data_IF_560195912512
#
_entry.id   IF_560195912512
#
_cell.length_a   1.000
_cell.length_b   1.000
_cell.length_c   1.000
_cell.angle_alpha   90.00
_cell.angle_beta   90.00
_cell.angle_gamma   90.00
#
_symmetry.space_group_name_H-M   'P 1'
#
loop_
_entity.id
_entity.type
_entity.pdbx_description
1 polymer ?
#
# COMPACT_ATOMS: atom_id res chain seq x y z
N UNK A 1 -39.95 70.25 -2.78
CA UNK A 1 -40.19 69.07 -2.05
C UNK A 1 -39.78 68.33 -3.10
N UNK A 2 -38.31 67.81 -3.10
CA UNK A 2 -38.32 66.35 -4.01
C UNK A 2 -37.21 65.72 -3.30
N UNK A 3 -37.54 64.26 -2.77
CA UNK A 3 -37.04 63.62 -2.00
C UNK A 3 -36.22 62.53 -3.07
N UNK A 4 -35.12 62.59 -3.15
CA UNK A 4 -34.02 62.00 -3.44
C UNK A 4 -34.29 60.64 -2.63
N UNK A 5 -34.90 59.33 -3.40
CA UNK A 5 -34.75 57.87 -2.97
C UNK A 5 -33.08 57.41 -3.04
N UNK A 6 -32.29 57.26 -2.38
CA UNK A 6 -30.84 56.64 -2.70
C UNK A 6 -31.33 55.27 -2.29
N UNK A 7 -31.21 54.45 -3.55
CA UNK A 7 -31.24 52.89 -3.60
C UNK A 7 -30.16 52.31 -2.93
N UNK A 8 -30.06 50.89 -2.18
CA UNK A 8 -29.24 50.43 -1.70
C UNK A 8 -28.03 49.55 -2.25
N UNK A 9 -27.05 50.37 -2.81
CA UNK A 9 -25.86 49.67 -3.91
C UNK A 9 -24.97 49.10 -2.66
N UNK A 10 -24.70 49.05 -1.57
CA UNK A 10 -24.29 48.24 -0.63
C UNK A 10 -24.75 46.77 -0.96
N UNK A 11 -25.28 46.60 -1.40
CA UNK A 11 -25.86 44.84 -1.02
C UNK A 11 -25.49 43.91 -2.10
N UNK A 12 -25.63 44.41 -2.85
CA UNK A 12 -24.96 43.54 -4.66
C UNK A 12 -23.81 42.86 -4.15
N UNK A 13 -23.04 43.99 -3.79
CA UNK A 13 -21.25 43.88 -3.31
C UNK A 13 -21.00 42.50 -2.24
N UNK A 14 -21.76 42.51 -1.39
CA UNK A 14 -21.98 41.33 -0.61
C UNK A 14 -22.59 39.98 -0.71
N UNK A 15 -23.26 39.59 -1.60
CA UNK A 15 -23.57 38.75 -2.48
C UNK A 15 -22.97 37.75 -3.22
N UNK A 16 -21.81 38.56 -4.22
CA UNK A 16 -20.96 38.04 -4.95
C UNK A 16 -19.97 37.51 -4.29
N UNK A 17 -19.50 37.76 -3.48
CA UNK A 17 -18.39 36.75 -2.58
C UNK A 17 -19.10 35.53 -2.06
N UNK A 18 -20.56 34.99 -2.01
CA UNK A 18 -21.24 33.95 -1.34
C UNK A 18 -21.15 32.57 -2.67
N UNK A 19 -20.80 33.56 -3.90
CA UNK A 19 -21.09 32.96 -4.98
C UNK A 19 -19.84 32.11 -5.76
N UNK A 20 -18.48 32.53 -5.03
CA UNK A 20 -17.66 30.97 -4.80
C UNK A 20 -17.84 30.29 -4.35
N UNK A 21 -18.32 28.85 -5.13
CA UNK A 21 -18.18 28.08 -4.67
C UNK A 21 -16.83 27.75 -3.97
N UNK A 22 -16.59 26.79 -2.70
CA UNK A 22 -14.71 26.60 -2.37
C UNK A 22 -14.04 26.13 -3.55
N UNK A 23 -13.79 26.90 -4.26
CA UNK A 23 -12.32 26.71 -4.79
C UNK A 23 -11.02 25.20 -4.28
N UNK A 24 -12.13 23.86 -4.53
CA UNK A 24 -11.22 23.28 -4.13
C UNK A 24 -9.50 23.06 -4.16
N UNK A 25 -9.21 23.80 -2.78
CA UNK A 25 -7.32 23.49 -3.18
C UNK A 25 -7.16 22.00 -3.50
N UNK A 26 -7.59 20.94 -4.55
CA UNK A 26 -7.14 20.05 -4.53
C UNK A 26 -5.54 20.06 -5.66
N UNK A 27 -5.03 19.07 -5.35
CA UNK A 27 -3.63 18.80 -5.28
C UNK A 27 -3.43 18.23 -6.60
N UNK A 28 -2.78 18.03 -7.13
CA UNK A 28 -1.99 17.90 -8.37
C UNK A 28 -1.12 16.68 -7.81
N UNK A 29 -1.39 15.69 -7.95
CA UNK A 29 -0.31 14.65 -7.78
C UNK A 29 0.85 14.11 -8.84
N UNK A 30 0.49 14.86 -10.14
CA UNK A 30 1.12 14.24 -11.41
C UNK A 30 2.40 14.44 -10.85
N UNK A 31 3.47 13.58 -11.74
CA UNK A 31 5.10 13.78 -11.37
C UNK A 31 5.86 12.26 -11.49
N UNK A 32 6.85 12.31 -11.21
CA UNK A 32 7.43 11.06 -11.13
C UNK A 32 8.38 11.59 -10.04
N UNK A 33 8.27 10.39 -9.11
CA UNK A 33 7.89 10.03 -7.52
C UNK A 33 8.83 8.70 -7.46
N UNK A 34 10.24 9.11 -7.06
CA UNK A 34 11.37 8.00 -6.36
C UNK A 34 11.22 7.84 -4.95
N UNK A 35 10.71 6.37 -4.79
CA UNK A 35 10.93 6.19 -3.18
C UNK A 35 11.53 6.58 -2.22
N UNK A 36 11.21 7.26 -1.02
CA UNK A 36 11.99 7.38 -0.01
C UNK A 36 12.08 6.53 1.15
N UNK A 37 13.11 5.54 0.69
CA UNK A 37 13.03 4.39 1.58
C UNK A 37 13.65 4.98 3.16
N UNK A 38 12.56 4.77 3.76
CA UNK A 38 12.81 5.11 5.93
C UNK A 38 11.85 4.68 6.13
N UNK A 39 11.69 4.36 7.22
CA UNK A 39 10.42 3.96 8.25
C UNK A 39 11.14 2.27 8.20
N UNK A 40 9.86 1.54 7.81
CA UNK A 40 9.79 0.34 8.09
C UNK A 40 10.22 -0.33 6.99
N UNK A 41 10.35 0.09 5.55
CA UNK A 41 10.95 0.44 4.01
C UNK A 41 11.84 -0.05 3.68
N UNK A 42 13.14 -0.48 4.33
CA UNK A 42 14.67 -0.11 4.17
C UNK A 42 15.27 -1.41 3.81
N UNK A 43 14.77 -2.74 4.05
CA UNK A 43 14.85 -3.75 3.90
C UNK A 43 14.10 -4.85 3.44
N UNK A 44 14.21 -5.61 2.87
CA UNK A 44 13.62 -6.98 2.51
C UNK A 44 13.53 -7.84 3.97
N UNK A 45 11.96 -8.24 4.26
CA UNK A 45 11.06 -8.76 5.37
C UNK A 45 12.05 -9.97 5.56
N UNK A 46 12.52 -10.31 6.50
CA UNK A 46 12.75 -11.71 7.29
C UNK A 46 12.09 -12.81 7.50
N UNK A 47 12.59 -14.03 6.54
CA UNK A 47 11.18 -15.10 7.22
C UNK A 47 10.99 -15.23 8.68
N UNK A 48 9.42 -15.47 8.90
CA UNK A 48 8.87 -15.25 10.01
C UNK A 48 9.03 -13.89 10.94
N UNK A 49 9.33 -12.68 9.91
CA UNK A 49 8.87 -11.31 10.59
C UNK A 49 7.49 -10.79 10.50
N UNK A 50 6.68 -11.27 11.36
CA UNK A 50 5.66 -10.62 11.26
C UNK A 50 4.75 -9.76 12.59
N UNK A 51 5.92 -9.36 13.20
CA UNK A 51 5.99 -8.15 14.35
C UNK A 51 4.84 -6.95 13.75
N UNK A 52 4.12 -6.47 14.55
CA UNK A 52 3.41 -5.36 13.76
C UNK A 52 2.47 -5.51 12.72
N UNK A 53 2.25 -6.70 12.34
CA UNK A 53 1.26 -7.39 11.45
C UNK A 53 -0.23 -7.12 12.50
N UNK A 54 -1.59 -7.51 11.96
CA UNK A 54 -2.20 -7.93 12.52
C UNK A 54 -2.83 -9.11 11.91
N UNK A 55 -2.27 -10.34 11.98
CA UNK A 55 -2.52 -11.50 11.26
C UNK A 55 -3.43 -11.89 12.18
N UNK A 56 -4.36 -13.07 11.12
CA UNK A 56 -5.48 -13.82 11.85
C UNK A 56 -4.52 -15.56 11.84
N UNK A 57 -5.09 -16.27 12.50
CA UNK A 57 -5.14 -17.33 12.77
C UNK A 57 -4.71 -18.25 11.20
N UNK A 58 -5.75 -17.80 10.30
CA UNK A 58 -5.81 -18.17 9.21
C UNK A 58 -4.76 -18.04 8.25
N UNK A 59 -3.69 -16.22 8.33
CA UNK A 59 -2.81 -16.03 7.65
C UNK A 59 -1.70 -16.63 8.03
N UNK A 60 -1.49 -16.99 9.72
CA UNK A 60 -1.08 -17.88 10.30
C UNK A 60 -0.36 -18.88 9.72
N UNK A 61 -1.26 -19.74 9.38
CA UNK A 61 -1.44 -21.09 8.85
C UNK A 61 -0.92 -20.92 7.66
N UNK A 62 -1.40 -20.19 6.61
CA UNK A 62 -1.41 -19.59 5.29
C UNK A 62 0.43 -19.42 5.19
N UNK A 63 1.09 -18.97 5.81
CA UNK A 63 2.43 -18.36 6.14
C UNK A 63 3.30 -19.16 6.72
N UNK A 64 2.57 -20.54 7.31
CA UNK A 64 3.50 -21.12 8.09
C UNK A 64 4.04 -22.53 6.80
N UNK A 65 3.06 -22.79 5.99
CA UNK A 65 3.21 -23.79 4.40
C UNK A 65 3.87 -22.95 3.39
N UNK A 66 4.12 -21.82 3.54
CA UNK A 66 4.68 -20.93 2.58
C UNK A 66 6.32 -21.28 2.17
N UNK A 67 6.91 -21.19 1.03
CA UNK A 67 7.82 -21.23 0.92
C UNK A 67 8.81 -20.81 0.00
N UNK A 68 9.53 -19.73 0.43
CA UNK A 68 9.61 -18.61 -0.49
C UNK A 68 10.32 -18.93 -1.94
N UNK A 69 10.77 -20.24 -1.95
CA UNK A 69 11.04 -20.66 -3.31
C UNK A 69 10.02 -20.53 -4.31
N UNK A 70 8.98 -20.49 -4.06
CA UNK A 70 8.03 -20.80 -4.39
C UNK A 70 7.73 -19.46 -5.30
N UNK A 71 8.99 -18.27 -5.28
CA UNK A 71 9.22 -17.34 -6.01
C UNK A 71 9.68 -17.59 -7.50
N UNK A 72 10.54 -18.96 -7.18
CA UNK A 72 11.44 -19.09 -8.37
C UNK A 72 10.64 -20.12 -9.32
N UNK A 73 9.53 -20.61 -9.16
CA UNK A 73 8.46 -21.03 -10.33
C UNK A 73 8.37 -20.27 -11.10
N UNK A 74 8.65 -21.00 -12.54
CA UNK A 74 7.78 -19.95 -14.16
C UNK A 74 6.76 -19.14 -13.63
N UNK A 75 6.04 -19.80 -13.21
CA UNK A 75 4.54 -19.34 -12.95
C UNK A 75 4.60 -17.95 -12.13
N UNK A 76 5.47 -17.95 -11.31
CA UNK A 76 5.02 -16.79 -10.07
C UNK A 76 6.20 -15.58 -10.58
N UNK A 77 7.62 -16.04 -11.48
CA UNK A 77 8.37 -14.89 -11.62
C UNK A 77 7.82 -13.59 -12.31
N UNK A 78 6.89 -13.77 -13.54
CA UNK A 78 6.11 -12.43 -14.02
C UNK A 78 5.07 -12.31 -13.69
N UNK A 79 4.12 -12.86 -12.53
CA UNK A 79 3.29 -12.03 -11.73
C UNK A 79 2.95 -10.68 -11.33
N UNK A 80 3.06 -9.98 -11.67
CA UNK A 80 2.54 -8.40 -11.36
C UNK A 80 2.62 -8.60 -10.17
N UNK A 81 2.94 -7.67 -9.08
CA UNK A 81 2.79 -7.32 -7.63
C UNK A 81 1.11 -6.98 -7.52
N UNK A 82 0.28 -7.29 -6.80
CA UNK A 82 -0.58 -6.62 -6.71
C UNK A 82 -0.95 -5.04 -6.10
N UNK A 83 -1.82 -4.75 -6.07
CA UNK A 83 -2.15 -3.16 -5.34
C UNK A 83 -2.06 -2.96 -3.71
N UNK A 84 -2.54 -4.37 -3.39
CA UNK A 84 -2.08 -4.22 -1.84
C UNK A 84 -0.22 -4.27 -1.03
N UNK A 85 0.30 -5.33 -2.44
CA UNK A 85 2.05 -4.86 -1.94
C UNK A 85 2.41 -3.52 -2.64
N UNK A 86 2.21 -3.24 -4.09
CA UNK A 86 3.27 -2.28 -5.01
C UNK A 86 3.17 -1.00 -4.49
N UNK A 87 2.12 -0.46 -3.71
CA UNK A 87 2.26 0.91 -2.78
C UNK A 87 2.91 1.03 -2.06
N UNK A 88 3.55 -0.36 -1.33
CA UNK A 88 4.40 -0.35 -0.36
C UNK A 88 5.60 -0.48 -0.34
N UNK A 89 6.02 -0.80 -2.03
CA UNK A 89 6.66 -1.76 -2.17
C UNK A 89 8.25 -0.69 -2.63
N UNK A 90 9.54 -1.14 -3.26
CA UNK A 90 10.61 -0.28 -3.00
C UNK A 90 10.70 0.26 -4.71
N UNK A 91 9.97 0.05 -5.49
CA UNK A 91 9.17 0.74 -7.06
C UNK A 91 9.09 2.16 -6.73
N UNK A 92 9.78 2.94 -8.14
CA UNK A 92 9.63 4.09 -8.03
C UNK A 92 8.63 3.88 -8.44
N UNK A 93 7.48 5.63 -8.49
CA UNK A 93 6.02 5.81 -8.95
C UNK A 93 6.52 6.74 -10.13
N UNK A 94 5.43 6.51 -11.05
CA UNK A 94 4.97 7.83 -12.48
C UNK A 94 3.53 8.11 -11.72
N UNK A 95 2.67 8.76 -11.90
CA UNK A 95 1.79 9.81 -12.02
C UNK A 95 1.19 10.62 -13.07
N UNK A 96 0.36 10.57 -13.87
CA UNK A 96 0.31 11.30 -14.67
C UNK A 96 -1.63 11.37 -14.63
N UNK A 97 -2.49 12.47 -15.09
CA UNK A 97 -4.13 12.71 -15.41
C UNK A 97 -4.17 12.55 -16.88
N UNK A 98 -5.29 11.12 -16.47
CA UNK A 98 -6.22 11.57 -17.83
C UNK A 98 -7.17 12.31 -18.01
N UNK A 99 -7.30 13.38 -19.23
CA UNK A 99 -7.94 14.02 -18.89
C UNK A 99 -9.40 14.34 -19.79
N UNK A 100 -10.69 14.35 -19.72
CA UNK A 100 -11.50 14.42 -20.90
C UNK A 100 -11.28 15.74 -21.69
N UNK A 101 -10.78 15.95 -22.79
CA UNK A 101 -10.92 16.83 -24.00
C UNK A 101 -11.12 17.68 -24.27
N UNK A 102 -12.99 17.41 -23.38
CA UNK A 102 -13.73 18.61 -23.98
C UNK A 102 -13.88 19.57 -22.86
N UNK A 103 -14.43 18.78 -21.80
CA UNK A 103 -14.73 19.37 -20.10
C UNK A 103 -13.81 19.74 -19.43
N UNK A 104 -12.09 19.13 -19.99
CA UNK A 104 -11.02 19.29 -19.06
C UNK A 104 -11.31 18.92 -17.54
N UNK A 105 -12.13 17.96 -17.10
CA UNK A 105 -11.95 17.59 -15.92
C UNK A 105 -10.88 16.20 -15.84
N UNK A 106 -10.87 15.76 -14.96
CA UNK A 106 -9.34 14.46 -14.51
C UNK A 106 -9.99 13.36 -14.80
N UNK A 107 -10.16 12.49 -15.52
CA UNK A 107 -11.13 11.06 -15.42
C UNK A 107 -10.54 10.28 -14.30
N UNK A 108 -8.99 10.25 -14.39
CA UNK A 108 -8.17 9.48 -13.76
C UNK A 108 -6.45 9.85 -13.58
N UNK A 109 -6.44 9.82 -12.37
CA UNK A 109 -5.04 9.30 -12.09
C UNK A 109 -4.45 8.20 -12.09
N UNK A 110 -3.66 8.12 -13.25
CA UNK A 110 -2.52 6.57 -13.24
C UNK A 110 -1.36 6.81 -12.45
N UNK A 111 -1.78 5.65 -12.34
CA UNK A 111 -0.27 5.05 -11.75
C UNK A 111 0.17 3.55 -11.83
N UNK A 112 1.74 4.12 -11.82
CA UNK A 112 2.77 2.74 -12.52
C UNK A 112 3.99 2.41 -11.94
N UNK A 113 4.18 1.73 -11.52
CA UNK A 113 5.52 1.14 -10.86
C UNK A 113 6.28 0.01 -10.96
N UNK A 114 7.30 -0.36 -11.16
CA UNK A 114 8.05 -1.36 -11.47
C UNK A 114 7.56 -2.51 -11.36
N UNK A 115 7.35 -3.83 -12.19
CA UNK A 115 6.75 -5.00 -12.38
C UNK A 115 4.98 -5.15 -11.34
N UNK A 116 4.84 -4.04 -12.14
CA UNK A 116 3.17 -3.56 -11.30
C UNK A 116 2.57 -3.87 -12.90
N UNK A 117 1.09 -3.79 -12.93
CA UNK A 117 0.39 -3.23 -13.65
C UNK A 117 -0.21 -1.97 -13.46
N UNK A 118 -0.66 -1.24 -14.08
CA UNK A 118 -1.45 0.44 -14.25
C UNK A 118 -2.48 -0.19 -13.07
N UNK A 119 -2.48 0.86 -12.28
CA UNK A 119 -3.32 1.08 -11.42
C UNK A 119 -4.43 2.26 -11.57
N UNK A 120 -5.25 2.59 -11.97
CA UNK A 120 -5.50 4.12 -12.29
C UNK A 120 -6.44 4.00 -11.47
N UNK A 121 -6.59 5.27 -10.76
CA UNK A 121 -7.34 6.08 -9.67
C UNK A 121 -8.21 6.60 -10.72
N UNK A 122 -9.76 6.09 -10.61
CA UNK A 122 -10.75 7.31 -11.05
C UNK A 122 -11.49 8.35 -10.89
N UNK A 123 -11.39 9.05 -11.24
CA UNK A 123 -11.95 10.26 -10.25
C UNK A 123 -13.28 11.05 -10.74
N UNK A 124 -13.79 9.83 -12.01
CA UNK A 124 -15.29 10.71 -12.43
C UNK A 124 -16.34 9.93 -11.43
N UNK A 125 -16.23 9.56 -10.17
CA UNK A 125 -17.58 8.85 -9.66
C UNK A 125 -18.03 7.79 -10.09
N UNK A 126 -17.34 7.22 -11.25
CA UNK A 126 -18.41 5.95 -11.61
C UNK A 126 -18.00 4.87 -10.68
N UNK A 127 -18.74 3.97 -10.13
CA UNK A 127 -19.31 2.77 -9.66
C UNK A 127 -18.23 1.75 -9.40
N UNK A 128 -17.78 1.32 -8.19
CA UNK A 128 -17.34 0.08 -7.78
C UNK A 128 -18.08 -0.96 -8.95
N UNK A 129 -17.37 -2.12 -9.65
CA UNK A 129 -17.76 -3.49 -10.16
C UNK A 129 -18.81 -4.05 -9.53
N UNK A 130 -19.98 -4.71 -9.80
CA UNK A 130 -20.30 -6.19 -8.69
C UNK A 130 -19.82 -6.94 -8.14
N UNK A 131 -19.58 -7.75 -6.81
CA UNK A 131 -18.87 -8.50 -6.21
C UNK A 131 -18.12 -9.67 -6.77
N UNK A 132 -19.11 -10.45 -8.10
CA UNK A 132 -19.01 -11.26 -8.67
C UNK A 132 -18.06 -11.06 -10.21
N UNK A 133 -17.64 -9.72 -10.38
CA UNK A 133 -16.87 -8.97 -11.42
C UNK A 133 -15.48 -9.42 -11.23
N UNK A 134 -15.05 -9.61 -12.18
CA UNK A 134 -13.07 -10.58 -12.48
C UNK A 134 -12.44 -9.87 -11.76
N UNK A 135 -11.37 -10.02 -10.70
CA UNK A 135 -10.47 -9.32 -9.59
C UNK A 135 -8.95 -9.43 -11.26
N UNK A 136 -8.48 -8.02 -10.78
CA UNK A 136 -7.36 -8.08 -11.25
C UNK A 136 -6.21 -8.01 -9.79
N UNK A 137 -4.55 -7.72 -10.48
CA UNK A 137 -3.89 -7.32 -9.67
C UNK A 137 -3.88 -5.67 -9.67
N UNK A 138 -4.19 -5.18 -10.06
CA UNK A 138 -4.23 -3.52 -9.71
C UNK A 138 -5.85 -3.49 -9.10
N UNK A 139 -6.40 -3.98 -8.88
CA UNK A 139 -7.88 -3.99 -8.36
C UNK A 139 -8.80 -3.13 -9.55
N UNK A 140 -9.94 -2.53 -8.66
CA UNK A 140 -10.38 -1.32 -9.18
C UNK A 140 -10.36 -0.29 -8.21
N UNK A 141 -9.74 1.09 -8.37
CA UNK A 141 -9.97 2.25 -7.67
C UNK A 141 -10.41 3.33 -8.07
N UNK A 142 -11.51 3.85 -7.01
CA UNK A 142 -11.87 5.36 -7.11
C UNK A 142 -11.54 6.62 -6.38
N UNK A 143 -11.02 7.35 -6.51
CA UNK A 143 -10.59 8.69 -6.04
C UNK A 143 -11.89 9.75 -5.45
N UNK A 144 -11.94 10.04 -3.94
CA UNK A 144 -12.68 11.01 -3.74
C UNK A 144 -12.17 12.17 -3.10
N UNK A 145 -12.56 13.51 -2.98
CA UNK A 145 -11.31 14.48 -2.37
C UNK A 145 -11.66 14.88 -0.82
N UNK A 146 -11.25 14.84 0.30
CA UNK A 146 -11.25 14.91 1.01
C UNK A 146 -10.45 16.02 2.20
N UNK A 147 -10.96 17.12 1.57
CA UNK A 147 -10.49 18.73 1.99
C UNK A 147 -9.24 18.67 1.12
N UNK A 148 -8.02 18.29 1.23
CA UNK A 148 -6.68 18.69 0.54
C UNK A 148 -6.17 17.39 -0.36
N UNK A 149 -6.28 16.51 0.53
CA UNK A 149 -6.16 14.95 0.05
C UNK A 149 -6.96 14.47 -0.43
N UNK A 150 -6.58 13.30 -1.28
CA UNK A 150 -7.54 12.31 -2.06
C UNK A 150 -7.43 11.02 -1.18
N UNK A 151 -8.93 10.62 -0.89
CA UNK A 151 -9.26 9.63 -0.17
C UNK A 151 -9.53 8.44 -1.58
N UNK A 152 -8.78 7.50 -1.57
CA UNK A 152 -9.27 6.45 -2.78
C UNK A 152 -9.78 5.00 -1.77
N UNK A 153 -10.37 4.77 -2.59
CA UNK A 153 -11.24 2.88 -2.37
C UNK A 153 -10.74 1.88 -3.40
N UNK A 154 -9.76 1.06 -3.12
CA UNK A 154 -9.62 0.06 -3.59
C UNK A 154 -10.22 -1.53 -3.77
N UNK A 155 -11.43 -2.03 -4.80
CA UNK A 155 -11.75 -3.74 -4.65
C UNK A 155 -11.01 -4.23 -5.95
N UNK A 156 -11.33 -5.92 -5.55
CA UNK A 156 -11.47 -6.97 -7.21
C UNK A 156 -9.78 -6.54 -7.00
N UNK A 157 -8.88 -6.82 -5.73
CA UNK A 157 -7.70 -7.17 -5.98
C UNK A 157 -7.87 -9.16 -6.02
N UNK A 158 -6.86 -9.47 -7.05
CA UNK A 158 -6.17 -10.70 -7.26
C UNK A 158 -6.04 -11.24 -5.89
N UNK A 159 -5.81 -12.60 -5.20
CA UNK A 159 -5.07 -12.81 -4.15
C UNK A 159 -3.32 -12.70 -4.57
N UNK A 160 -2.99 -12.33 -3.19
CA UNK A 160 -1.38 -11.58 -3.20
C UNK A 160 -0.83 -12.18 -2.08
N UNK A 161 -0.15 -11.05 -1.85
CA UNK A 161 0.43 -10.73 -0.18
C UNK A 161 0.80 -9.68 0.21
N UNK A 162 0.93 -9.19 1.61
CA UNK A 162 0.85 -7.93 1.57
C UNK A 162 2.41 -7.30 2.34
N UNK A 163 3.12 -9.06 2.46
CA UNK A 163 4.53 -8.56 2.36
C UNK A 163 5.58 -10.17 1.87
N UNK A 164 6.57 -10.07 1.10
CA UNK A 164 7.25 -10.84 0.55
C UNK A 164 7.77 -11.86 0.97
N UNK A 165 7.62 -12.22 2.19
CA UNK A 165 7.85 -13.40 3.13
C UNK A 165 7.15 -13.98 3.77
N UNK A 166 5.72 -14.72 3.03
CA UNK A 166 4.96 -15.74 3.42
C UNK A 166 3.28 -15.14 3.94
N UNK A 167 3.31 -13.66 4.25
CA UNK A 167 2.28 -12.56 4.63
C UNK A 167 1.16 -12.53 3.71
N UNK A 168 0.24 -13.16 3.49
CA UNK A 168 -0.93 -13.44 2.70
C UNK A 168 -1.81 -12.40 2.40
N UNK A 169 -2.41 -11.89 1.45
CA UNK A 169 -3.65 -10.62 0.79
C UNK A 169 -4.73 -12.01 0.45
N UNK A 170 -5.76 -11.94 1.13
CA UNK A 170 -7.18 -12.58 0.00
C UNK A 170 -7.19 -11.74 -0.90
N UNK A 171 -8.20 -12.37 -2.03
CA UNK A 171 -9.14 -11.77 -2.73
C UNK A 171 -9.98 -10.74 -2.31
N UNK A 172 -10.67 -10.88 -1.12
CA UNK A 172 -11.84 -9.87 -0.48
C UNK A 172 -10.99 -9.11 -0.06
N UNK A 173 -9.66 -8.68 0.02
CA UNK A 173 -9.31 -7.51 0.94
C UNK A 173 -9.79 -6.29 -0.25
N UNK A 174 -10.32 -5.04 1.19
CA UNK A 174 -9.81 -3.57 0.24
C UNK A 174 -8.91 -2.77 0.75
N UNK A 175 -9.46 -1.93 0.38
CA UNK A 175 -7.80 -0.39 0.22
C UNK A 175 -8.64 0.41 0.71
N UNK A 176 -8.34 1.34 1.56
CA UNK A 176 -8.82 3.10 1.94
C UNK A 176 -7.57 3.67 2.21
N UNK A 177 -7.16 4.28 0.97
CA UNK A 177 -6.28 5.19 0.84
C UNK A 177 -5.93 6.25 1.06
N UNK A 178 -4.96 7.31 1.01
CA UNK A 178 -5.21 8.37 1.62
C UNK A 178 -3.41 9.35 0.61
N UNK A 179 -3.68 10.26 -0.70
CA UNK A 179 -3.07 10.69 -1.32
C UNK A 179 -2.79 12.04 -0.56
N UNK A 180 -1.14 12.68 0.29
CA UNK A 180 -1.19 14.04 0.77
C UNK A 180 0.12 14.40 0.02
N UNK A 181 0.09 15.02 -0.82
CA UNK A 181 1.07 16.22 -0.91
C UNK A 181 1.53 16.90 -0.48
N UNK A 182 2.99 17.27 -0.23
CA UNK A 182 3.81 18.87 0.86
C UNK A 182 4.69 18.70 0.15
N UNK A 183 5.09 20.13 0.71
CA UNK A 183 5.98 20.69 0.85
C UNK A 183 6.85 20.85 1.57
N UNK A 184 8.54 20.62 1.93
CA UNK A 184 9.14 20.57 3.06
C UNK A 184 10.67 21.36 2.29
N UNK A 185 11.17 22.28 2.96
CA UNK A 185 12.52 23.00 2.36
C UNK A 185 12.62 22.93 0.84
N UNK A 186 12.14 23.65 0.37
CA UNK A 186 11.73 23.46 -1.53
C UNK A 186 11.52 22.05 -2.00
N UNK A 187 11.10 21.35 -1.56
CA UNK A 187 11.23 19.72 -2.00
C UNK A 187 9.87 19.43 -1.86
N UNK A 188 9.02 18.96 -2.77
CA UNK A 188 7.98 17.97 -2.62
C UNK A 188 8.00 16.74 -2.38
N UNK A 189 7.27 16.24 -1.48
CA UNK A 189 6.65 15.01 -1.43
C UNK A 189 5.60 14.51 -1.12
N UNK A 190 5.35 13.28 -1.33
CA UNK A 190 3.97 12.51 -1.93
C UNK A 190 3.66 11.54 -0.11
N UNK A 191 3.15 11.46 1.18
CA UNK A 191 3.06 10.50 1.53
C UNK A 191 1.64 9.92 0.90
N UNK A 192 1.58 8.26 0.91
CA UNK A 192 0.63 7.54 0.80
C UNK A 192 0.30 6.59 1.50
N UNK A 193 -0.87 6.82 2.29
CA UNK A 193 -1.15 5.71 3.58
C UNK A 193 -2.42 4.85 2.73
N UNK A 194 -1.78 3.67 3.08
CA UNK A 194 -2.67 2.48 2.86
C UNK A 194 -3.42 2.22 4.08
N UNK A 195 -4.52 2.00 3.96
CA UNK A 195 -5.46 0.87 5.08
C UNK A 195 -6.02 -0.69 4.44
N UNK A 196 -5.37 -1.14 4.94
CA UNK A 196 -6.17 -2.66 4.11
C UNK A 196 -6.68 -3.27 5.53
N UNK A 197 -8.09 -3.73 4.88
CA UNK A 197 -8.74 -4.50 5.40
C UNK A 197 -9.01 -5.97 5.13
N UNK A 198 -8.63 -6.60 5.71
CA UNK A 198 -8.63 -8.26 5.12
C UNK A 198 -9.78 -9.25 5.91
N UNK A 199 -10.92 -9.61 5.69
CA UNK A 199 -11.49 -10.55 6.27
C UNK A 199 -11.10 -11.84 6.68
N UNK A 200 -10.04 -12.27 6.40
CA UNK A 200 -9.73 -13.32 6.15
C UNK A 200 -8.16 -13.32 6.63
N UNK A 201 -7.68 -12.39 6.41
CA UNK A 201 -5.74 -12.32 7.10
C UNK A 201 -5.48 -11.46 7.98
N UNK A 202 -6.57 -10.67 8.11
CA UNK A 202 -6.66 -9.82 9.09
C UNK A 202 -7.29 -9.52 10.26
N UNK A 203 -6.65 -9.64 11.36
CA UNK A 203 -7.63 -9.40 12.80
C UNK A 203 -8.45 -7.84 12.80
N UNK A 204 -7.48 -6.69 12.43
CA UNK A 204 -7.74 -5.01 12.12
C UNK A 204 -7.22 -4.77 11.46
N UNK A 205 -7.40 -3.44 10.86
CA UNK A 205 -6.89 -2.58 9.40
C UNK A 205 -5.17 -2.59 9.80
N UNK A 206 -4.58 -3.13 8.88
CA UNK A 206 -2.91 -2.94 8.85
C UNK A 206 -2.82 -1.62 8.13
N UNK A 207 -2.25 -0.45 8.80
CA UNK A 207 -2.18 0.88 8.48
C UNK A 207 -0.57 0.71 8.12
N UNK A 208 -0.31 1.48 6.73
CA UNK A 208 1.04 1.96 6.63
C UNK A 208 1.17 3.02 5.98
N UNK A 209 2.69 3.69 5.68
CA UNK A 209 2.52 4.70 5.00
C UNK A 209 4.04 4.64 4.25
N UNK A 210 4.12 5.12 2.98
CA UNK A 210 4.96 5.58 1.75
C UNK A 210 5.27 6.71 1.37
N UNK A 211 6.47 7.30 1.49
CA UNK A 211 7.05 7.94 1.08
C UNK A 211 7.70 8.41 0.01
N UNK A 212 6.97 9.39 -1.20
CA UNK A 212 7.82 9.84 -2.55
C UNK A 212 8.35 11.03 -2.22
N UNK A 213 9.49 11.62 -3.25
CA UNK A 213 10.27 12.59 -3.04
C UNK A 213 9.70 13.37 -5.16
N UNK A 214 9.63 14.16 -5.47
CA UNK A 214 9.03 14.69 -6.55
C UNK A 214 10.92 14.54 -7.15
N UNK A 215 11.01 13.93 -8.58
CA UNK A 215 12.04 14.26 -8.99
C UNK A 215 11.56 14.06 -10.55
N UNK A 216 11.66 15.05 -11.29
CA UNK A 216 10.95 15.04 -12.43
C UNK A 216 12.23 14.16 -13.72
N UNK A 217 13.45 14.39 -13.23
CA UNK A 217 14.57 13.41 -13.49
C UNK A 217 14.46 12.14 -13.66
N UNK A 218 13.73 11.57 -12.78
CA UNK A 218 13.21 9.98 -12.63
C UNK A 218 12.28 9.26 -14.15
N UNK A 219 13.05 7.79 -14.14
CA UNK A 219 12.34 7.66 -14.92
C UNK A 219 11.53 6.12 -14.52
N UNK A 220 10.46 5.50 -14.74
CA UNK A 220 10.40 4.22 -14.24
C UNK A 220 10.66 3.31 -15.53
N UNK A 221 11.43 2.39 -15.12
CA UNK A 221 12.20 1.70 -16.84
C UNK A 221 10.81 0.37 -16.93
N UNK A 222 11.17 -0.14 -18.46
CA UNK A 222 10.85 -1.15 -19.14
C UNK A 222 11.27 -2.10 -18.22
N UNK A 223 10.19 -3.06 -17.96
CA UNK A 223 10.36 -4.63 -17.55
C UNK A 223 9.56 -5.62 -18.25
N UNK A 224 10.66 -5.52 -19.43
CA UNK A 224 10.16 -6.78 -20.15
C UNK A 224 10.43 -8.40 -19.21
N UNK A 225 9.85 -8.85 -18.39
CA UNK A 225 9.56 -9.88 -18.04
C UNK A 225 9.92 -11.20 -18.51
N UNK A 226 11.23 -12.10 -18.62
CA UNK A 226 11.32 -13.05 -18.56
C UNK A 226 11.44 -14.64 -18.05
N UNK A 227 10.93 -15.74 -17.87
CA UNK A 227 10.68 -16.80 -17.22
C UNK A 227 12.20 -17.32 -17.78
N UNK A 228 12.84 -17.92 -16.29
CA UNK A 228 14.15 -19.19 -16.58
C UNK A 228 13.95 -19.66 -15.50
N UNK A 229 14.70 -21.10 -15.70
CA UNK A 229 14.68 -22.15 -14.70
C UNK A 229 15.53 -21.76 -13.63
N UNK A 230 15.09 -21.23 -12.18
CA UNK A 230 16.07 -20.36 -11.23
C UNK A 230 16.78 -21.96 -10.22
N UNK A 231 15.74 -22.94 -10.45
CA UNK A 231 16.11 -24.27 -9.73
C UNK A 231 15.10 -25.05 -10.61
N UNK A 232 15.95 -26.59 -10.33
CA UNK A 232 15.56 -27.45 -11.19
C UNK A 232 14.56 -28.42 -10.29
N UNK A 233 13.61 -28.96 -10.42
CA UNK A 233 12.57 -29.78 -9.47
C UNK A 233 12.00 -30.52 -10.46
N UNK A 234 11.40 -31.17 -10.37
CA UNK A 234 10.27 -32.65 -10.21
C UNK A 234 9.15 -31.79 -11.72
N UNK A 235 9.24 -32.00 -12.62
CA UNK A 235 7.45 -31.32 -12.98
C UNK A 235 6.27 -31.47 -11.85
N UNK A 236 5.46 -30.75 -11.74
CA UNK A 236 4.30 -30.14 -10.90
C UNK A 236 4.35 -30.47 -9.38
N UNK A 237 6.06 -30.60 -9.15
CA UNK A 237 6.19 -29.94 -7.52
C UNK A 237 6.28 -28.31 -7.14
N UNK A 238 5.52 -27.89 -6.66
CA UNK A 238 5.11 -26.86 -5.83
C UNK A 238 5.68 -26.99 -4.67
N UNK A 239 6.54 -25.83 -4.33
CA UNK A 239 7.36 -25.63 -3.26
C UNK A 239 6.16 -25.40 -1.92
N UNK A 240 6.42 -26.35 -1.16
CA UNK A 240 5.26 -25.97 0.57
C UNK A 240 6.22 -26.38 1.53
N UNK A 241 5.64 -26.31 2.89
CA UNK A 241 6.24 -26.69 3.91
C UNK A 241 4.98 -27.64 4.39
N UNK A 242 5.12 -28.93 5.07
CA UNK A 242 3.73 -29.73 5.62
C UNK A 242 3.66 -29.12 6.92
N UNK A 243 2.14 -28.92 7.43
CA UNK A 243 2.28 -28.45 8.77
C UNK A 243 2.70 -28.51 10.00
N UNK A 244 3.47 -27.86 10.91
CA UNK A 244 4.55 -28.25 12.17
C UNK A 244 5.96 -28.36 10.97
N UNK A 245 6.30 -28.48 9.99
CA UNK A 245 7.19 -29.06 9.98
C UNK A 245 8.45 -27.83 9.27
N UNK A 246 8.15 -26.32 8.83
CA UNK A 246 8.50 -25.07 8.77
C UNK A 246 8.93 -24.51 9.28
N UNK A 247 10.19 -25.07 10.33
CA UNK A 247 11.14 -24.10 10.83
C UNK A 247 11.70 -22.98 10.80
N UNK A 248 11.79 -22.46 9.39
CA UNK A 248 12.04 -20.87 9.30
C UNK A 248 11.21 -20.05 9.83
N UNK A 249 9.95 -20.54 10.08
CA UNK A 249 9.11 -19.70 10.66
C UNK A 249 9.88 -18.42 12.08
N UNK A 250 10.74 -19.03 12.41
CA UNK A 250 11.31 -18.70 13.48
C UNK A 250 12.78 -18.16 13.30
N UNK A 251 13.45 -17.83 12.10
CA UNK A 251 14.52 -17.30 11.68
C UNK A 251 14.89 -16.19 12.24
N UNK A 252 13.72 -15.00 12.01
CA UNK A 252 13.52 -13.84 12.74
C UNK A 252 13.45 -13.75 14.31
N UNK A 253 12.89 -14.47 15.04
CA UNK A 253 13.32 -14.78 16.45
C UNK A 253 14.55 -14.84 16.82
N UNK A 254 15.02 -16.02 16.42
CA UNK A 254 16.31 -16.80 15.96
C UNK A 254 17.08 -15.91 16.52
N UNK A 255 17.40 -14.93 15.01
CA UNK A 255 18.52 -13.84 14.59
C UNK A 255 18.61 -13.17 15.64
N UNK A 256 17.05 -12.44 16.09
CA UNK A 256 17.65 -11.22 16.79
C UNK A 256 17.00 -11.43 18.38
N UNK A 257 17.20 -12.94 19.08
CA UNK A 257 16.99 -13.69 19.99
C UNK A 257 15.81 -13.12 21.37
N UNK A 258 14.11 -12.70 20.21
CA UNK A 258 13.28 -12.66 20.02
C UNK A 258 12.45 -13.66 21.13
N UNK A 259 11.55 -13.74 21.58
CA UNK A 259 10.78 -15.46 22.01
C UNK A 259 9.77 -15.67 20.54
N UNK A 260 9.80 -16.92 20.07
CA UNK A 260 9.41 -17.58 19.16
C UNK A 260 7.87 -17.44 18.78
N UNK A 261 7.10 -17.11 20.31
CA UNK A 261 6.01 -17.03 20.57
C UNK A 261 5.66 -15.76 19.49
N UNK A 262 6.47 -14.57 19.22
CA UNK A 262 6.25 -13.63 18.93
C UNK A 262 5.24 -13.69 16.84
N UNK A 263 5.67 -14.52 16.45
CA UNK A 263 5.25 -15.65 15.33
C UNK A 263 3.59 -15.43 15.45
N UNK A 264 2.91 -15.65 16.40
CA UNK A 264 1.96 -16.20 16.99
C UNK A 264 0.85 -15.07 17.06
N UNK A 265 1.50 -13.93 17.80
CA UNK A 265 1.03 -13.01 18.46
C UNK A 265 0.30 -11.63 17.71
N UNK A 266 0.30 -11.50 16.33
CA UNK A 266 -0.66 -11.31 15.15
C UNK A 266 -0.67 -9.63 15.95
N UNK A 267 -2.02 -9.06 16.11
CA UNK A 267 -2.23 -7.54 16.53
C UNK A 267 -1.76 -6.88 17.52
N UNK A 268 -1.81 -7.99 18.95
CA UNK A 268 -0.76 -7.73 20.15
C UNK A 268 0.67 -7.31 19.65
N UNK A 269 1.25 -7.41 18.57
CA UNK A 269 2.37 -6.88 18.41
C UNK A 269 2.60 -5.48 17.49
N UNK A 270 1.56 -4.89 17.18
CA UNK A 270 1.57 -3.96 16.94
C UNK A 270 1.61 -2.37 18.05
N UNK A 271 0.81 -2.75 18.83
CA UNK A 271 0.91 -2.07 20.21
C UNK A 271 2.22 -1.84 21.76
N UNK A 272 2.29 -0.71 22.10
CA UNK A 272 3.45 -0.43 23.01
C UNK A 272 3.35 -1.50 23.82
N UNK A 273 1.99 -1.90 24.71
CA UNK A 273 1.66 -3.11 25.59
C UNK A 273 2.10 -3.91 25.42
N UNK A 274 2.89 -4.78 24.24
CA UNK A 274 3.65 -5.74 23.80
C UNK A 274 4.86 -5.99 24.58
N UNK A 275 5.80 -4.35 24.76
CA UNK A 275 6.88 -4.66 25.17
C UNK A 275 6.83 -5.31 26.70
N UNK A 276 5.72 -5.00 26.99
CA UNK A 276 5.74 -4.97 28.86
C UNK A 276 5.93 -6.84 29.26
N UNK A 277 5.07 -7.04 27.64
CA UNK A 277 4.83 -9.21 27.77
C UNK A 277 6.47 -9.24 27.33
N UNK A 278 7.24 -8.67 26.55
CA UNK A 278 8.66 -9.56 26.42
C UNK A 278 9.45 -8.97 27.56
N UNK A 279 9.42 -8.28 28.71
CA UNK A 279 10.11 -7.76 29.60
C UNK A 279 9.61 -8.66 30.66
N UNK A 280 8.31 -8.79 30.58
CA UNK A 280 8.26 -10.38 31.41
C UNK A 280 8.58 -12.03 30.71
N UNK A 281 8.50 -11.55 29.69
CA UNK A 281 9.38 -13.28 29.22
C UNK A 281 10.70 -12.68 29.58
N UNK A 282 11.59 -11.44 29.86
CA UNK A 282 12.78 -11.52 30.01
C UNK A 282 13.52 -10.86 28.94
N UNK A 283 12.83 -10.44 28.10
CA UNK A 283 13.56 -9.70 26.75
C UNK A 283 13.67 -8.11 26.85
N UNK A 284 14.44 -7.18 27.60
CA UNK A 284 14.64 -6.32 28.01
C UNK A 284 15.31 -5.54 27.55
N UNK A 285 16.11 -6.14 26.81
CA UNK A 285 17.23 -5.29 25.77
C UNK A 285 17.34 -6.43 24.28
N UNK A 286 17.37 -5.76 23.31
CA UNK A 286 17.56 -6.71 22.14
C UNK A 286 19.45 -6.96 21.98
N UNK A 287 19.57 -8.77 21.65
CA UNK A 287 21.22 -8.81 21.65
C UNK A 287 20.92 -7.92 20.42
N UNK A 288 22.53 -7.58 20.33
CA UNK A 288 23.21 -6.65 18.99
C UNK A 288 22.91 -8.06 18.45
N UNK A 289 22.01 -7.53 16.70
CA UNK A 289 22.02 -8.48 15.11
C UNK A 289 23.83 -8.97 15.51
N UNK A 290 23.86 -10.17 14.92
CA UNK A 290 25.11 -10.43 14.43
C UNK A 290 25.40 -9.21 13.17
N UNK A 291 26.25 -9.23 13.08
CA UNK A 291 27.15 -8.13 11.67
C UNK A 291 26.37 -9.06 10.74
N UNK A 292 26.08 -8.82 10.07
CA UNK A 292 26.06 -9.13 8.76
C UNK A 292 27.23 -9.32 8.36
N UNK A 293 27.95 -10.09 7.96
CA UNK A 293 29.36 -10.62 6.90
C UNK A 293 29.45 -10.17 5.29
#
# INVERSE_FOLDING_TARGET
MHTLRRAPLALASLAAVFCCGAAGAQMDFSGEWPVVQSQDNIDNPHLGEYVGLPLSREAIRRAEIWDASIQSLPEWQCRPHSAAYIKRGPSNLRIWKEVDPASRQIIAFQTEWLRSTNTPIYMDGRPHPPEYAGHTWGGFSTGTWEGDRLRVKTTHMKEDYYRRNGVPQSDLATLTEYLIRRRFDNQDYLTWVIVAYDPVYLTEPLIRSTEYRLNLAQQVPPYPCTIVTEVVRPEGYVPHWLPGQNDQIYSFSDYYGLPRELYFDGAETMYPEYRRKLERLGYTSARRAPQRD
#
